data_IF_212492194780
#
_entry.id   IF_212492194780
#
_cell.length_a   1.000
_cell.length_b   1.000
_cell.length_c   1.000
_cell.angle_alpha   90.00
_cell.angle_beta   90.00
_cell.angle_gamma   90.00
#
_symmetry.space_group_name_H-M   'P 1'
#
loop_
_entity.id
_entity.type
_entity.pdbx_description
1 polymer ?
#
# COMPACT_ATOMS: atom_id res chain seq x y z
N UNK A 1 -9.82 22.73 -19.93
CA UNK A 1 -9.46 21.96 -18.70
C UNK A 1 -8.31 21.33 -18.95
N UNK A 2 -7.30 20.66 -19.17
CA UNK A 2 -7.54 18.99 -19.10
C UNK A 2 -7.30 18.83 -17.71
N UNK A 3 -7.36 17.70 -17.04
CA UNK A 3 -7.55 16.85 -15.92
C UNK A 3 -5.96 16.34 -15.73
N UNK A 4 -5.58 17.34 -14.83
CA UNK A 4 -4.32 17.10 -14.68
C UNK A 4 -3.86 16.56 -13.50
N UNK A 5 -4.23 14.48 -14.11
CA UNK A 5 -4.26 13.89 -14.24
C UNK A 5 -2.60 13.71 -12.61
N UNK A 6 -3.02 13.04 -11.84
CA UNK A 6 -1.95 13.56 -10.66
C UNK A 6 -1.23 12.54 -10.39
N UNK A 7 0.58 13.29 -10.93
CA UNK A 7 1.56 12.46 -11.20
C UNK A 7 2.24 11.65 -10.43
N UNK A 8 1.37 11.88 -9.40
CA UNK A 8 2.61 10.94 -8.18
C UNK A 8 0.68 10.59 -7.14
N UNK A 9 1.67 9.35 -6.30
CA UNK A 9 0.66 8.32 -5.04
C UNK A 9 1.76 8.71 -4.11
N UNK A 10 0.94 8.46 -3.01
CA UNK A 10 1.19 8.66 -1.64
C UNK A 10 1.25 7.25 -0.71
N UNK A 11 2.34 6.74 -0.14
CA UNK A 11 2.58 5.81 0.83
C UNK A 11 1.94 6.41 2.33
N UNK A 12 0.85 5.91 2.69
CA UNK A 12 0.40 6.87 4.12
C UNK A 12 0.55 5.25 5.24
N UNK A 13 1.78 5.58 6.15
CA UNK A 13 1.97 4.87 6.98
C UNK A 13 2.34 5.28 8.80
N UNK A 14 1.98 4.03 9.74
CA UNK A 14 2.22 4.66 11.41
C UNK A 14 1.03 4.00 11.48
N UNK A 15 -0.29 3.70 11.29
CA UNK A 15 -1.44 3.60 11.83
C UNK A 15 -1.46 2.55 12.68
N UNK A 16 -0.49 1.62 12.63
CA UNK A 16 -0.26 0.41 14.24
C UNK A 16 0.29 1.30 15.23
N UNK A 17 0.41 2.70 15.31
CA UNK A 17 0.81 3.29 16.44
C UNK A 17 -0.25 3.33 17.24
N UNK A 18 -1.81 3.68 16.70
CA UNK A 18 -2.96 3.54 17.19
C UNK A 18 -2.80 4.99 18.06
N UNK A 19 -2.71 6.26 18.14
CA UNK A 19 -2.70 7.08 18.27
C UNK A 19 -3.43 8.11 17.50
N UNK A 20 -4.35 8.86 18.54
CA UNK A 20 -4.68 9.79 17.92
C UNK A 20 -4.26 11.33 17.87
N UNK A 21 -4.51 11.52 16.40
CA UNK A 21 -3.33 12.98 15.76
C UNK A 21 -3.32 14.17 17.09
N UNK A 22 -4.63 14.12 17.90
CA UNK A 22 -4.74 15.41 18.55
C UNK A 22 -4.07 15.82 19.81
N UNK A 23 -3.66 14.15 19.96
CA UNK A 23 -3.00 13.75 21.28
C UNK A 23 -1.49 13.06 21.09
N UNK A 24 -1.03 13.51 20.06
CA UNK A 24 0.33 13.30 19.80
C UNK A 24 1.47 13.53 20.66
N UNK A 25 2.09 12.86 21.80
CA UNK A 25 3.06 13.35 22.43
C UNK A 25 4.61 13.25 21.77
N UNK A 26 5.79 13.62 22.29
CA UNK A 26 6.64 13.40 21.61
C UNK A 26 7.44 12.81 21.31
N UNK A 27 6.76 11.28 22.41
CA UNK A 27 7.61 10.09 21.99
C UNK A 27 6.59 9.64 20.81
N UNK A 28 5.37 10.09 20.53
CA UNK A 28 4.84 9.51 19.24
C UNK A 28 5.27 9.96 18.20
N UNK A 29 5.88 11.48 18.37
CA UNK A 29 6.26 12.01 17.16
C UNK A 29 7.78 11.43 16.58
N UNK A 30 8.66 10.68 17.64
CA UNK A 30 9.65 10.20 17.47
C UNK A 30 9.50 8.71 16.67
N UNK A 31 8.39 8.16 17.17
CA UNK A 31 7.88 6.63 15.75
C UNK A 31 7.49 7.12 15.10
N UNK A 32 6.97 8.07 14.11
CA UNK A 32 6.78 8.90 12.99
C UNK A 32 8.27 9.62 12.41
N UNK A 33 9.47 9.92 12.85
CA UNK A 33 10.83 10.24 12.61
C UNK A 33 11.48 8.90 12.24
N UNK A 34 12.02 7.77 13.49
CA UNK A 34 12.08 6.93 13.12
C UNK A 34 11.55 5.41 12.25
N UNK A 35 10.17 6.11 12.20
CA UNK A 35 9.45 5.08 10.61
C UNK A 35 10.16 5.86 9.60
N UNK A 36 10.19 6.91 9.70
CA UNK A 36 10.69 7.73 7.91
C UNK A 36 12.42 7.60 7.77
N UNK A 37 13.04 7.36 8.68
CA UNK A 37 14.78 6.62 8.81
C UNK A 37 14.54 5.24 8.61
N UNK A 38 13.72 4.78 8.82
CA UNK A 38 13.88 2.82 8.61
C UNK A 38 13.11 3.13 6.95
N UNK A 39 12.23 3.31 6.70
CA UNK A 39 11.90 3.74 5.14
C UNK A 39 12.83 4.34 3.99
N UNK A 40 13.54 5.21 4.64
CA UNK A 40 14.86 6.15 3.76
C UNK A 40 16.06 5.04 3.91
N UNK A 41 16.52 4.30 4.76
CA UNK A 41 17.35 3.69 4.57
C UNK A 41 17.00 2.20 4.09
N UNK A 42 15.97 1.95 4.43
CA UNK A 42 15.35 0.40 4.18
C UNK A 42 14.38 -0.42 3.24
N UNK A 43 13.72 1.07 2.16
CA UNK A 43 13.05 1.06 1.59
C UNK A 43 11.24 0.97 1.89
N UNK A 44 10.52 0.72 1.24
CA UNK A 44 8.82 0.75 1.92
C UNK A 44 8.73 -1.10 2.42
N UNK A 45 8.54 -1.22 3.35
CA UNK A 45 8.02 -2.41 3.65
C UNK A 45 6.74 -2.82 3.23
N UNK A 46 6.65 -4.12 3.02
CA UNK A 46 5.46 -5.04 2.00
C UNK A 46 4.65 -5.52 3.15
N UNK A 47 3.80 -4.95 3.17
CA UNK A 47 3.00 -5.53 4.36
C UNK A 47 2.00 -7.22 3.71
N UNK A 48 2.24 -7.75 4.49
CA UNK A 48 1.42 -9.04 4.36
C UNK A 48 -0.06 -9.22 4.36
N UNK A 49 -0.42 -8.35 3.87
CA UNK A 49 -2.38 -8.34 4.04
C UNK A 49 -2.75 -9.19 3.41
N UNK A 50 -4.21 -9.83 3.40
CA UNK A 50 -5.17 -10.73 3.00
C UNK A 50 -6.23 -9.59 2.14
N UNK A 51 -6.51 -10.33 1.39
CA UNK A 51 -8.05 -9.49 0.77
C UNK A 51 -9.02 -10.58 0.30
N UNK A 52 -10.22 -10.43 0.92
CA UNK A 52 -11.65 -11.51 1.03
C UNK A 52 -12.60 -10.71 0.35
N UNK A 53 -12.97 -11.09 -0.62
CA UNK A 53 -14.24 -10.72 -1.36
C UNK A 53 -15.31 -11.66 -1.61
N UNK A 54 -16.26 -11.14 -0.77
CA UNK A 54 -17.89 -12.34 -1.24
C UNK A 54 -18.38 -12.63 -2.32
N UNK A 55 -18.76 -13.49 -2.45
CA UNK A 55 -19.40 -13.35 -3.85
C UNK A 55 -21.22 -13.49 -3.53
N UNK A 56 -21.42 -13.91 -4.57
CA UNK A 56 -23.03 -13.46 -4.87
C UNK A 56 -23.91 -14.67 -3.79
N UNK A 57 -23.04 -15.99 -3.33
CA UNK A 57 -23.29 -17.01 -2.89
C UNK A 57 -23.36 -16.73 -1.20
N UNK A 58 -22.75 -16.23 -0.79
CA UNK A 58 -22.25 -16.00 0.56
C UNK A 58 -20.75 -16.82 0.54
N UNK A 59 -19.90 -17.18 -0.29
CA UNK A 59 -18.78 -18.02 -0.38
C UNK A 59 -17.79 -16.77 -0.43
N UNK A 60 -15.83 -17.11 -0.03
CA UNK A 60 -15.19 -16.12 -0.41
C UNK A 60 -14.05 -16.56 -0.84
N UNK A 61 -13.46 -15.54 -1.81
CA UNK A 61 -12.38 -15.73 -2.06
C UNK A 61 -11.21 -14.91 -1.30
N UNK A 62 -9.95 -15.72 -1.09
CA UNK A 62 -8.79 -14.78 -0.57
C UNK A 62 -7.58 -15.00 -0.94
N UNK A 63 -7.00 -13.79 -1.37
CA UNK A 63 -5.57 -13.77 -1.86
C UNK A 63 -4.52 -13.41 -1.05
N UNK A 64 -3.32 -13.96 -0.70
CA UNK A 64 -2.24 -13.68 0.58
C UNK A 64 -0.70 -13.80 -0.09
N UNK A 65 -0.60 -12.26 -0.22
CA UNK A 65 -0.05 -11.24 -0.99
C UNK A 65 1.05 -10.54 -0.74
N UNK A 66 2.26 -10.61 -0.24
CA UNK A 66 2.80 -9.09 0.40
C UNK A 66 2.55 -8.08 -0.18
N UNK A 67 1.84 -7.07 -0.04
CA UNK A 67 2.24 -5.36 -0.96
C UNK A 67 2.57 -4.40 -0.06
N UNK A 68 2.85 -3.23 -0.90
CA UNK A 68 2.87 -1.93 -0.68
C UNK A 68 1.71 -1.11 -1.07
N UNK A 69 0.85 -0.42 -0.53
CA UNK A 69 -0.13 0.03 -0.78
C UNK A 69 0.27 1.79 -1.02
N UNK A 70 -0.51 2.20 -2.27
CA UNK A 70 -0.05 3.75 -2.62
C UNK A 70 -1.59 4.40 -3.13
N UNK A 71 -1.96 5.87 -2.53
CA UNK A 71 -3.22 6.35 -3.04
C UNK A 71 -2.96 7.47 -3.81
N UNK A 72 -3.87 7.47 -4.82
CA UNK A 72 -4.02 8.46 -6.04
C UNK A 72 -4.86 9.81 -5.10
N UNK A 73 -4.81 10.31 -3.95
CA UNK A 73 -5.88 10.86 -3.55
C UNK A 73 -5.42 12.30 -4.14
N UNK A 74 -6.23 13.06 -3.53
CA UNK A 74 -5.84 14.30 -3.99
C UNK A 74 -5.71 15.30 -2.56
N UNK A 75 -5.23 15.98 -2.29
CA UNK A 75 -4.34 16.70 -0.97
C UNK A 75 -5.00 16.72 0.05
N UNK A 76 -6.33 17.45 -0.39
CA UNK A 76 -7.40 17.82 0.22
C UNK A 76 -8.37 16.57 1.01
N UNK A 77 -8.50 15.74 0.72
CA UNK A 77 -8.71 14.07 1.02
C UNK A 77 -7.41 13.58 1.94
N UNK A 78 -6.18 13.78 2.07
CA UNK A 78 -5.31 13.45 2.76
C UNK A 78 -5.31 13.22 4.51
N UNK A 79 -6.16 14.00 4.87
CA UNK A 79 -6.59 14.21 6.35
C UNK A 79 -7.28 12.90 6.56
N UNK A 80 -8.77 12.81 5.86
CA UNK A 80 -9.57 11.61 6.43
C UNK A 80 -8.64 10.13 5.42
N UNK A 81 -7.92 10.34 4.93
CA UNK A 81 -7.48 9.16 4.45
C UNK A 81 -6.22 9.16 5.33
N UNK A 82 -5.27 9.39 5.94
CA UNK A 82 -4.50 9.81 7.30
C UNK A 82 -4.70 9.07 8.30
N UNK A 83 -6.44 9.48 8.49
CA UNK A 83 -7.04 8.81 9.96
C UNK A 83 -6.80 7.55 9.53
N UNK A 84 -7.38 6.81 8.56
CA UNK A 84 -6.97 5.42 8.29
C UNK A 84 -6.03 4.24 8.03
N UNK A 85 -5.16 5.58 7.70
CA UNK A 85 -4.03 4.85 7.03
C UNK A 85 -2.84 5.06 7.92
N UNK A 86 -2.52 5.98 8.35
CA UNK A 86 -1.37 5.85 9.37
C UNK A 86 -1.03 7.77 8.58
N UNK A 87 -0.46 8.72 9.79
CA UNK A 87 -0.13 10.03 9.49
C UNK A 87 1.00 10.66 8.98
N UNK A 88 1.78 9.72 8.34
CA UNK A 88 2.71 9.95 7.45
C UNK A 88 2.41 9.45 5.98
N UNK A 89 2.37 10.37 5.13
CA UNK A 89 2.65 10.38 3.88
C UNK A 89 3.85 10.73 3.26
N UNK A 90 4.17 9.27 2.46
CA UNK A 90 5.68 9.95 1.71
C UNK A 90 5.16 9.37 0.08
N UNK A 91 5.64 10.85 -0.74
CA UNK A 91 5.35 10.46 -2.42
C UNK A 91 5.66 10.63 -3.33
N UNK A 92 5.86 9.36 -3.85
CA UNK A 92 6.44 9.17 -4.90
C UNK A 92 6.13 9.55 -6.23
N UNK A 93 6.88 9.45 -7.94
CA UNK A 93 6.50 9.69 -9.03
C UNK A 93 5.67 8.58 -9.37
N UNK A 94 4.31 8.44 -10.14
CA UNK A 94 3.67 7.39 -11.46
C UNK A 94 4.64 6.24 -11.31
N UNK A 95 5.99 6.84 -12.15
CA UNK A 95 6.64 6.20 -12.67
C UNK A 95 7.72 4.99 -12.02
N UNK A 96 7.52 5.60 -10.62
CA UNK A 96 7.95 4.50 -9.76
C UNK A 96 7.37 3.91 -9.52
N UNK A 97 5.94 3.93 -9.16
CA UNK A 97 4.91 2.92 -9.06
C UNK A 97 4.86 1.70 -10.29
N UNK A 98 4.77 2.61 -11.89
CA UNK A 98 4.66 1.42 -13.38
C UNK A 98 6.43 0.45 -13.32
N UNK A 99 7.49 1.31 -13.28
CA UNK A 99 8.51 0.83 -13.23
C UNK A 99 8.41 -0.64 -12.09
N UNK A 100 7.65 -0.55 -11.67
CA UNK A 100 7.56 -1.71 -10.32
C UNK A 100 6.31 -2.55 -10.51
N UNK A 101 6.07 -2.57 -11.72
CA UNK A 101 4.66 -3.27 -12.22
C UNK A 101 3.38 -3.01 -11.09
N UNK A 102 3.25 -1.46 -10.34
CA UNK A 102 2.40 -1.15 -9.44
C UNK A 102 1.26 -1.55 -10.61
N UNK A 103 -0.29 -1.29 -10.00
CA UNK A 103 -1.23 -1.43 -10.80
C UNK A 103 -2.38 -0.72 -9.73
N UNK A 104 -3.32 0.04 -10.29
CA UNK A 104 -4.40 0.12 -9.71
C UNK A 104 -5.55 -0.56 -9.41
N UNK A 105 -5.97 -0.48 -7.87
CA UNK A 105 -7.15 -1.54 -7.24
C UNK A 105 -8.27 -1.46 -8.53
N UNK A 106 -8.70 -2.65 -8.62
CA UNK A 106 -10.18 -3.41 -9.37
C UNK A 106 -11.04 -3.14 -8.03
N UNK A 107 -11.90 -2.42 -7.93
CA UNK A 107 -13.07 -2.24 -6.97
C UNK A 107 -14.09 -2.95 -7.71
N UNK A 108 -14.70 -3.99 -6.41
CA UNK A 108 -16.30 -4.91 -6.53
C UNK A 108 -16.76 -4.41 -5.73
N UNK A 109 -17.93 -5.12 -5.92
CA UNK A 109 -18.81 -4.63 -4.76
C UNK A 109 -18.99 -5.98 -4.32
N UNK A 110 -19.00 -5.65 -2.57
CA UNK A 110 -19.10 -7.03 -1.77
C UNK A 110 -20.32 -7.54 -0.72
N UNK A 111 -19.99 -9.41 -1.59
CA UNK A 111 -21.56 -9.86 -0.91
C UNK A 111 -22.46 -9.95 -2.59
N UNK A 112 -24.03 -9.80 -2.24
CA UNK A 112 -24.96 -10.64 -3.01
C UNK A 112 -24.93 -10.04 -4.41
N UNK A 113 -24.37 -9.22 -5.12
CA UNK A 113 -24.34 -8.54 -6.04
C UNK A 113 -22.31 -8.71 -6.73
N UNK A 114 -22.10 -9.46 -6.31
CA UNK A 114 -20.53 -9.43 -6.47
C UNK A 114 -20.02 -11.15 -7.79
N UNK A 115 -20.80 -11.04 -8.92
CA UNK A 115 -20.49 -12.19 -10.01
C UNK A 115 -19.07 -12.18 -10.22
N UNK A 116 -18.54 -11.51 -10.14
CA UNK A 116 -16.62 -11.34 -10.32
C UNK A 116 -16.05 -11.80 -9.64
N UNK A 117 -16.00 -11.89 -8.39
CA UNK A 117 -15.93 -12.84 -7.20
C UNK A 117 -16.56 -14.25 -7.13
N UNK A 118 -17.58 -14.65 -7.66
CA UNK A 118 -18.11 -16.07 -8.12
C UNK A 118 -17.20 -16.42 -9.04
N UNK A 119 -17.22 -16.10 -10.41
CA UNK A 119 -16.74 -16.53 -11.20
C UNK A 119 -15.19 -16.82 -11.25
N UNK A 120 -14.21 -15.78 -9.89
CA UNK A 120 -12.95 -15.78 -10.23
C UNK A 120 -12.82 -17.08 -8.92
N UNK A 121 -13.79 -17.42 -7.92
CA UNK A 121 -13.76 -18.88 -7.67
C UNK A 121 -13.83 -19.80 -8.25
N UNK A 122 -14.65 -19.64 -9.03
CA UNK A 122 -14.68 -21.11 -10.16
C UNK A 122 -13.60 -21.23 -10.61
N UNK A 123 -12.81 -20.65 -10.74
CA UNK A 123 -11.66 -20.49 -11.53
C UNK A 123 -10.35 -20.71 -10.50
N UNK A 124 -10.40 -20.15 -9.89
CA UNK A 124 -9.64 -20.87 -8.50
C UNK A 124 -9.81 -21.89 -7.91
N UNK A 125 -10.87 -22.28 -7.62
CA UNK A 125 -11.18 -23.94 -7.32
C UNK A 125 -10.90 -24.85 -8.60
N UNK A 126 -11.27 -24.37 -9.65
CA UNK A 126 -10.32 -25.55 -10.87
C UNK A 126 -8.64 -25.46 -10.74
N UNK A 127 -8.21 -24.38 -10.79
CA UNK A 127 -7.03 -24.30 -10.59
C UNK A 127 -6.34 -25.37 -9.49
N UNK A 128 -6.76 -24.92 -8.37
CA UNK A 128 -6.37 -25.48 -7.24
C UNK A 128 -6.60 -27.10 -7.38
N UNK A 129 -7.09 -27.54 -7.68
CA UNK A 129 -7.47 -29.25 -8.22
C UNK A 129 -6.27 -29.45 -9.32
N UNK A 130 -6.31 -28.90 -10.53
CA UNK A 130 -5.67 -28.82 -11.48
C UNK A 130 -3.72 -28.60 -11.09
N UNK A 131 -3.65 -28.02 -10.21
CA UNK A 131 -1.93 -28.08 -9.50
C UNK A 131 -1.43 -29.11 -8.42
N UNK A 132 -2.85 -29.48 -8.12
CA UNK A 132 -2.74 -30.71 -6.72
C UNK A 132 -2.27 -31.58 -7.54
N UNK A 133 -3.16 -32.19 -8.87
CA UNK A 133 -3.15 -32.90 -9.58
C UNK A 133 -2.09 -32.91 -10.20
N UNK A 134 -1.65 -32.41 -11.34
CA UNK A 134 -0.34 -31.51 -11.12
C UNK A 134 0.79 -31.59 -10.76
N UNK A 135 0.88 -31.57 -9.35
CA UNK A 135 1.94 -31.73 -8.62
C UNK A 135 2.51 -30.39 -8.76
N UNK A 136 2.22 -29.47 -9.25
CA UNK A 136 2.73 -28.35 -9.84
C UNK A 136 4.05 -27.39 -8.04
N UNK A 137 5.08 -27.22 -8.34
CA UNK A 137 5.53 -25.98 -7.36
C UNK A 137 5.54 -24.85 -7.50
N UNK A 138 5.79 -24.31 -6.12
CA UNK A 138 4.84 -23.15 -6.02
C UNK A 138 5.09 -21.80 -7.05
N UNK A 139 6.47 -21.91 -8.01
CA UNK A 139 6.38 -21.33 -8.71
C UNK A 139 5.59 -20.84 -10.55
N UNK A 140 5.60 -22.63 -10.25
CA UNK A 140 4.60 -22.80 -11.78
C UNK A 140 3.18 -22.54 -11.69
N UNK A 141 2.72 -22.75 -10.43
CA UNK A 141 1.33 -22.93 -9.84
C UNK A 141 0.72 -21.69 -10.68
N UNK A 142 -0.77 -22.21 -10.89
CA UNK A 142 -1.77 -21.37 -11.88
C UNK A 142 -2.07 -20.86 -10.86
N UNK A 143 -2.27 -21.11 -9.63
CA UNK A 143 -3.53 -21.02 -8.73
C UNK A 143 -2.55 -19.56 -7.87
N UNK A 144 -1.02 -19.28 -8.03
CA UNK A 144 -0.13 -18.18 -7.50
C UNK A 144 -0.03 -16.86 -8.63
N UNK A 145 -0.53 -18.00 -9.70
CA UNK A 145 -0.56 -16.42 -10.97
C UNK A 145 -1.89 -15.74 -11.12
N UNK A 146 -3.26 -16.62 -10.40
CA UNK A 146 -4.43 -16.12 -10.26
C UNK A 146 -4.02 -14.65 -8.92
N UNK A 147 -3.55 -15.79 -7.80
CA UNK A 147 -3.62 -14.83 -6.87
C UNK A 147 -2.98 -13.39 -6.81
N UNK A 148 -2.29 -13.54 -7.77
CA UNK A 148 -1.37 -11.81 -7.82
C UNK A 148 -2.23 -11.07 -8.77
N UNK A 149 -3.63 -11.37 -9.81
CA UNK A 149 -4.26 -10.70 -10.06
C UNK A 149 -5.59 -10.47 -9.21
N UNK A 150 -6.00 -11.47 -7.63
CA UNK A 150 -6.86 -11.25 -7.03
C UNK A 150 -6.85 -10.06 -5.82
N UNK A 151 -5.12 -10.02 -6.16
CA UNK A 151 -4.35 -8.66 -5.17
C UNK A 151 -5.13 -7.84 -5.30
N UNK A 152 -5.13 -7.54 -6.78
CA UNK A 152 -6.01 -6.20 -7.52
C UNK A 152 -6.81 -5.85 -7.67
N UNK A 153 -7.80 -6.91 -6.51
CA UNK A 153 -9.08 -7.17 -6.34
C UNK A 153 -9.21 -6.45 -5.13
N UNK A 154 -10.14 -5.33 -4.97
CA UNK A 154 -10.92 -4.97 -3.71
C UNK A 154 -12.51 -4.64 -3.26
N UNK A 155 -12.88 -4.71 -2.36
CA UNK A 155 -14.41 -4.32 -2.08
C UNK A 155 -14.57 -2.95 -1.93
N UNK A 156 -15.01 -2.67 -2.42
CA UNK A 156 -15.29 -0.95 -2.64
C UNK A 156 -16.31 -0.81 -1.46
N UNK A 157 -17.04 -1.62 -1.07
CA UNK A 157 -17.75 -1.54 0.56
C UNK A 157 -17.39 -2.58 1.47
N UNK A 158 -18.14 -2.26 2.71
CA UNK A 158 -18.16 -3.92 3.64
C UNK A 158 -19.55 -4.27 3.18
N UNK A 159 -19.20 -5.76 3.89
CA UNK A 159 -20.71 -6.84 2.93
C UNK A 159 -21.64 -6.13 3.00
N UNK A 160 -22.44 -6.16 2.05
CA UNK A 160 -24.33 -5.47 2.11
C UNK A 160 -24.82 -4.06 2.38
N UNK A 161 -23.30 -3.40 2.72
CA UNK A 161 -23.40 -1.92 2.78
C UNK A 161 -23.81 -0.65 1.88
N UNK A 162 -24.39 -0.49 1.54
CA UNK A 162 -24.75 0.39 0.40
C UNK A 162 -23.48 1.63 0.03
N UNK A 163 -22.75 1.78 1.27
CA UNK A 163 -21.88 3.40 1.32
C UNK A 163 -20.86 2.73 0.87
N UNK A 164 -20.26 3.54 -0.06
CA UNK A 164 -18.71 2.77 -0.62
C UNK A 164 -16.88 3.11 -0.39
N UNK A 165 -17.11 3.00 1.22
CA UNK A 165 -15.66 3.88 1.60
C UNK A 165 -14.51 3.57 1.10
N UNK A 166 -14.39 2.74 0.35
CA UNK A 166 -12.56 2.22 -0.22
C UNK A 166 -12.65 2.75 -1.36
N UNK A 167 -13.98 2.84 -2.45
CA UNK A 167 -13.66 3.06 -3.88
C UNK A 167 -13.02 4.54 -3.83
N UNK A 168 -13.03 5.60 -2.69
CA UNK A 168 -12.36 6.79 -3.22
C UNK A 168 -11.15 6.55 -2.79
N UNK A 169 -10.74 5.86 -2.39
CA UNK A 169 -9.54 5.52 -1.84
C UNK A 169 -8.38 5.68 -3.25
N UNK A 170 -8.81 5.28 -4.15
CA UNK A 170 -8.08 5.39 -5.49
C UNK A 170 -6.53 4.50 -5.44
N UNK A 171 -6.90 3.26 -4.80
CA UNK A 171 -5.67 2.44 -4.24
C UNK A 171 -4.38 1.94 -5.66
N UNK A 172 -3.61 1.94 -5.43
CA UNK A 172 -2.34 1.48 -6.12
C UNK A 172 -1.72 0.19 -5.31
N UNK A 173 -1.42 -0.98 -5.74
CA UNK A 173 -0.43 -1.59 -5.39
C UNK A 173 0.78 -1.98 -5.73
N UNK A 174 1.93 -2.17 -5.37
CA UNK A 174 2.89 -3.23 -5.61
C UNK A 174 3.18 -4.23 -5.13
N UNK A 175 3.01 -5.73 -5.45
CA UNK A 175 3.68 -6.65 -5.13
C UNK A 175 4.82 -7.75 -5.05
N UNK A 176 5.02 -8.70 -4.45
CA UNK A 176 6.04 -9.75 -4.21
C UNK A 176 5.99 -10.28 -5.69
N UNK A 177 6.31 -9.73 -6.28
CA UNK A 177 6.47 -10.04 -8.20
C UNK A 177 7.91 -10.48 -8.15
N UNK A 178 8.20 -11.86 -8.51
CA UNK A 178 9.39 -12.24 -8.67
C UNK A 178 10.35 -11.20 -9.53
N UNK A 179 10.01 -11.27 -10.66
CA UNK A 179 10.29 -9.91 -11.74
C UNK A 179 11.13 -8.86 -10.53
N UNK A 180 10.37 -8.10 -9.83
CA UNK A 180 11.00 -7.59 -9.43
C UNK A 180 12.11 -8.03 -8.34
N UNK A 181 12.61 -8.97 -8.01
CA UNK A 181 13.59 -9.51 -7.21
C UNK A 181 14.64 -10.09 -8.12
N UNK A 182 14.44 -10.32 -9.12
CA UNK A 182 15.23 -10.30 -10.20
C UNK A 182 15.83 -8.99 -10.86
N UNK A 183 15.20 -7.77 -10.96
CA UNK A 183 15.47 -6.57 -11.62
C UNK A 183 15.83 -5.49 -9.89
N UNK A 184 15.94 -6.73 -9.19
CA UNK A 184 16.48 -5.55 -7.77
C UNK A 184 15.96 -4.71 -7.12
N UNK A 185 14.81 -4.25 -7.71
CA UNK A 185 13.74 -3.35 -7.23
C UNK A 185 13.19 -3.70 -5.73
N UNK A 186 12.80 -4.89 -5.48
CA UNK A 186 12.56 -5.28 -4.20
C UNK A 186 13.58 -6.20 -3.52
N UNK A 187 13.74 -6.40 -2.28
CA UNK A 187 14.61 -7.13 -1.60
C UNK A 187 13.93 -8.09 -0.51
N UNK A 188 14.10 -9.44 -0.31
CA UNK A 188 14.15 -10.20 0.98
C UNK A 188 14.79 -9.64 2.08
N UNK A 189 14.42 -9.48 3.08
CA UNK A 189 14.98 -8.65 4.44
C UNK A 189 14.93 -9.55 5.30
N UNK A 190 14.16 -10.89 5.33
CA UNK A 190 14.54 -11.91 6.38
C UNK A 190 12.96 -12.80 6.25
N UNK A 191 12.54 -13.06 7.17
CA UNK A 191 11.48 -13.69 7.91
C UNK A 191 10.85 -13.24 9.12
N UNK A 192 9.45 -13.52 8.73
CA UNK A 192 8.73 -13.01 10.04
C UNK A 192 8.21 -14.25 11.20
N UNK A 193 7.91 -13.98 12.17
CA UNK A 193 7.75 -15.05 13.11
C UNK A 193 6.99 -16.22 12.93
N UNK A 194 6.47 -16.57 11.48
CA UNK A 194 5.80 -17.06 10.81
C UNK A 194 6.12 -18.30 9.89
N UNK A 195 7.69 -17.56 9.79
CA UNK A 195 8.52 -18.33 8.84
C UNK A 195 8.64 -17.82 7.29
N UNK A 196 7.80 -16.54 6.89
CA UNK A 196 7.14 -15.63 5.74
C UNK A 196 8.18 -14.87 5.54
N UNK A 197 8.79 -14.88 4.27
CA UNK A 197 9.44 -14.08 3.84
C UNK A 197 9.03 -12.57 3.85
N UNK A 198 9.54 -11.52 4.31
CA UNK A 198 9.57 -10.25 4.56
C UNK A 198 10.18 -9.45 3.18
N UNK A 199 9.39 -8.85 2.80
CA UNK A 199 10.19 -7.57 1.75
C UNK A 199 10.02 -6.34 1.99
N UNK A 200 11.21 -5.66 1.17
CA UNK A 200 11.11 -3.89 0.97
C UNK A 200 11.25 -3.63 -0.48
N UNK A 201 10.42 -2.77 -0.84
CA UNK A 201 10.77 -2.21 -1.93
C UNK A 201 12.11 -1.21 -1.79
N UNK A 202 12.85 -1.42 -2.88
CA UNK A 202 13.78 -0.47 -2.58
C UNK A 202 13.60 1.37 -2.78
N UNK A 203 13.78 2.49 -2.32
CA UNK A 203 13.51 3.41 -2.26
C UNK A 203 14.95 4.17 -2.59
N UNK A 204 15.09 5.59 -3.57
CA UNK A 204 15.97 6.26 -3.62
C UNK A 204 15.84 7.78 -2.93
N UNK A 205 16.32 8.37 -2.95
CA UNK A 205 16.12 9.57 -2.22
C UNK A 205 15.26 10.85 -2.95
N UNK A 206 15.76 10.59 -4.40
CA UNK A 206 15.60 11.40 -5.85
C UNK A 206 14.08 10.94 -5.97
N UNK A 207 13.59 9.52 -5.71
CA UNK A 207 11.96 8.96 -5.82
C UNK A 207 11.08 9.73 -5.33
N UNK A 208 11.14 10.50 -3.78
CA UNK A 208 10.78 10.78 -3.10
C UNK A 208 10.34 12.66 -3.52
N UNK A 209 8.83 12.85 -3.37
CA UNK A 209 8.59 14.33 -4.13
C UNK A 209 8.25 14.74 -2.90
N UNK A 210 7.46 14.43 -2.45
CA UNK A 210 6.85 14.94 -1.07
C UNK A 210 6.56 14.66 0.24
N UNK A 211 6.69 14.76 1.60
CA UNK A 211 6.86 14.51 2.66
C UNK A 211 5.58 15.33 3.50
N UNK A 212 4.53 14.34 4.06
CA UNK A 212 3.55 15.15 4.55
C UNK A 212 3.72 14.42 5.73
N UNK A 213 3.86 14.88 6.85
CA UNK A 213 4.13 15.16 8.08
C UNK A 213 2.54 14.99 9.20
N UNK A 214 2.32 14.22 10.50
CA UNK A 214 1.50 14.19 11.42
C UNK A 214 0.92 15.83 11.79
N UNK A 215 1.97 16.58 11.85
CA UNK A 215 2.01 18.07 12.74
C UNK A 215 3.04 18.94 12.59
N UNK A 216 3.42 19.85 12.61
CA UNK A 216 4.77 20.97 12.61
C UNK A 216 5.90 20.17 13.43
N UNK A 217 5.06 20.10 14.83
CA UNK A 217 6.29 19.24 15.69
C UNK A 217 7.13 18.32 15.18
N UNK A 218 6.52 17.14 14.69
CA UNK A 218 6.94 16.51 13.86
C UNK A 218 7.88 16.26 12.63
N UNK A 219 7.25 17.32 12.03
CA UNK A 219 8.39 17.71 10.92
C UNK A 219 9.59 18.38 11.27
N UNK A 220 9.50 19.24 12.28
CA UNK A 220 10.49 20.18 12.80
C UNK A 220 11.71 19.18 13.23
N UNK A 221 10.80 17.82 14.52
CA UNK A 221 11.38 17.22 14.69
C UNK A 221 12.57 16.13 13.70
N UNK A 222 11.61 15.62 12.76
CA UNK A 222 12.34 15.17 11.44
C UNK A 222 13.67 15.80 10.92
N UNK A 223 13.32 17.03 10.77
CA UNK A 223 14.36 18.07 9.85
C UNK A 223 15.31 18.37 10.87
N UNK A 224 15.31 18.18 12.01
CA UNK A 224 16.83 18.60 12.74
C UNK A 224 17.36 17.29 12.96
N UNK A 225 16.73 15.94 12.44
CA UNK A 225 17.29 14.61 12.51
C UNK A 225 18.78 14.65 11.69
N UNK A 226 20.17 14.42 12.33
CA UNK A 226 20.94 14.60 11.17
C UNK A 226 20.78 13.44 9.69
N UNK A 227 20.57 12.19 10.23
CA UNK A 227 20.40 11.46 8.74
C UNK A 227 19.23 11.51 8.14
N UNK A 228 18.11 12.44 8.25
CA UNK A 228 16.84 12.64 7.31
C UNK A 228 17.90 14.07 7.18
N UNK A 229 18.22 14.92 7.28
CA UNK A 229 18.86 15.72 6.78
C UNK A 229 19.76 15.65 5.94
N UNK A 230 20.53 14.96 6.08
CA UNK A 230 21.61 14.53 4.90
C UNK A 230 21.26 13.39 3.78
N UNK A 231 20.14 12.87 3.85
CA UNK A 231 19.44 12.18 2.74
C UNK A 231 18.15 12.48 2.39
N UNK A 232 18.22 14.16 2.84
CA UNK A 232 17.22 14.93 2.23
C UNK A 232 17.79 15.42 0.56
N UNK A 233 17.30 15.56 -0.21
CA UNK A 233 17.48 16.39 -1.50
C UNK A 233 16.94 17.60 -1.17
N UNK A 234 17.92 18.36 -1.90
CA UNK A 234 16.90 20.12 -2.22
C UNK A 234 15.57 20.12 -2.76
N UNK A 235 14.95 19.35 -3.13
CA UNK A 235 13.80 19.16 -4.06
C UNK A 235 12.65 18.65 -3.19
N UNK A 236 12.88 17.90 -2.02
CA UNK A 236 11.66 17.78 -1.64
C UNK A 236 10.83 18.79 -1.28
N UNK A 237 9.37 18.43 -1.41
CA UNK A 237 8.49 19.31 -0.77
C UNK A 237 7.93 18.39 0.12
N UNK A 238 8.15 19.77 1.95
CA UNK A 238 7.84 19.42 3.12
C UNK A 238 6.72 19.68 3.59
N UNK A 239 5.70 19.04 4.04
CA UNK A 239 4.50 19.42 4.80
C UNK A 239 3.90 18.80 5.41
N UNK A 240 2.46 19.40 6.24
CA UNK A 240 1.92 18.97 7.69
C UNK A 240 0.85 18.33 6.53
N UNK A 241 -0.34 17.40 7.99
CA UNK A 241 -1.73 17.17 7.43
C UNK A 241 -2.61 18.58 7.38
N UNK A 242 -2.02 19.49 7.80
CA UNK A 242 -3.10 20.78 7.98
C UNK A 242 -3.09 21.44 6.87
N UNK A 243 -1.82 21.84 6.81
CA UNK A 243 -1.59 22.15 5.44
C UNK A 243 -1.75 21.46 3.83
N UNK A 244 -1.94 20.74 3.66
CA UNK A 244 -2.75 19.94 3.03
C UNK A 244 -3.76 20.42 2.65
N UNK A 245 -4.79 20.80 3.97
CA UNK A 245 -5.95 21.21 3.68
C UNK A 245 -6.52 22.57 2.86
N UNK A 246 -5.65 22.90 2.53
CA UNK A 246 -5.54 24.26 1.81
C UNK A 246 -5.35 23.45 0.11
N UNK A 247 -5.45 22.92 -0.40
CA UNK A 247 -5.58 22.32 -1.66
C UNK A 247 -6.05 21.91 -2.54
#
# INVERSE_FOLDING_TARGET
>A
MSILHTKFLVHWTGKDFHIDRNNLTDQDRKKYVDRLKDILDHGFYMNKGSEMLWDTKDQWIQAKIARTCFTEIKLSLARKHAERYGLLGIRVDRNFILERYGNPVFYQYNGKFNCIAENLRLVRDYLEKRDETEKKSNEESWLRKLEVILVYCKNMNERDVDEYPYYDELEWRIIDFRKLLDEEKIKQVGKDKNGNSVFRILLKPEDIKIMVFPDDKTRDMALLDNFIRDSRRKNWIITTLDDCEHF
#
